data_IF_813125986128
#
_entry.id   IF_813125986128
#
_cell.length_a   1.000
_cell.length_b   1.000
_cell.length_c   1.000
_cell.angle_alpha   90.00
_cell.angle_beta   90.00
_cell.angle_gamma   90.00
#
_symmetry.space_group_name_H-M   'P 1'
#
loop_
_entity.id
_entity.type
_entity.pdbx_description
1 polymer ?
#
# COMPACT_ATOMS: atom_id res chain seq x y z
N UNK A 1 -36.88 18.28 14.34
CA UNK A 1 -35.37 18.62 13.70
C UNK A 1 -35.04 18.39 12.45
N UNK A 2 -34.45 19.48 11.94
CA UNK A 2 -33.40 18.54 10.64
C UNK A 2 -32.20 18.70 10.98
N UNK A 3 -31.98 17.79 10.59
CA UNK A 3 -29.96 17.79 11.00
C UNK A 3 -29.74 17.83 9.72
N UNK A 4 -28.19 17.91 9.57
CA UNK A 4 -27.49 18.20 7.93
C UNK A 4 -27.64 16.72 6.82
N UNK A 5 -27.97 15.56 7.63
CA UNK A 5 -27.88 14.60 6.99
C UNK A 5 -26.77 13.85 6.35
N UNK A 6 -25.77 14.87 6.35
CA UNK A 6 -24.25 14.35 5.94
C UNK A 6 -23.07 14.17 6.93
N UNK A 7 -22.23 13.09 6.60
CA UNK A 7 -21.10 12.40 7.64
C UNK A 7 -19.98 12.50 6.53
N UNK A 8 -18.72 13.25 7.39
CA UNK A 8 -17.67 12.83 6.53
C UNK A 8 -17.54 13.60 5.17
N UNK A 9 -18.75 14.77 4.60
CA UNK A 9 -18.27 15.76 3.41
C UNK A 9 -17.79 16.98 3.41
N UNK A 10 -17.81 17.40 4.16
CA UNK A 10 -16.82 18.67 4.86
C UNK A 10 -15.15 17.99 4.91
N UNK A 11 -15.32 18.78 3.95
CA UNK A 11 -13.53 18.86 3.21
C UNK A 11 -12.37 20.04 3.64
N UNK A 12 -11.35 19.85 4.72
CA UNK A 12 -10.81 21.02 5.24
C UNK A 12 -9.38 20.62 4.38
N UNK A 13 -8.95 22.26 3.47
CA UNK A 13 -8.32 22.47 2.92
C UNK A 13 -7.02 22.69 3.54
N UNK A 14 -5.57 22.88 3.32
CA UNK A 14 -4.38 23.18 4.15
C UNK A 14 -4.44 24.83 4.25
N UNK A 15 -5.00 25.34 3.45
CA UNK A 15 -5.24 26.80 4.19
C UNK A 15 -5.68 26.94 4.83
N UNK A 16 -6.81 26.39 5.39
CA UNK A 16 -8.35 26.47 5.95
C UNK A 16 -7.30 25.95 7.71
N UNK A 17 -6.50 25.08 7.29
CA UNK A 17 -5.83 24.69 8.90
C UNK A 17 -5.09 25.51 9.13
N UNK A 18 -3.61 25.68 8.17
CA UNK A 18 -2.77 27.24 8.47
C UNK A 18 -3.55 28.28 9.01
N UNK A 19 -4.76 29.06 8.53
CA UNK A 19 -5.37 30.03 8.81
C UNK A 19 -6.26 30.03 10.20
N UNK A 20 -6.33 28.37 10.67
CA UNK A 20 -7.44 28.35 11.84
C UNK A 20 -5.85 28.50 13.12
N UNK A 21 -5.09 27.96 12.88
CA UNK A 21 -3.69 28.24 13.56
C UNK A 21 -3.08 29.17 13.82
N UNK A 22 -2.98 29.78 12.74
CA UNK A 22 -2.71 31.33 12.71
C UNK A 22 -3.35 32.25 13.78
N UNK A 23 -4.82 32.56 13.54
CA UNK A 23 -5.98 32.65 14.16
C UNK A 23 -5.75 32.61 16.12
N UNK A 24 -4.92 31.16 15.89
CA UNK A 24 -4.83 30.67 17.29
C UNK A 24 -3.54 31.18 18.06
N UNK A 25 -2.46 31.97 16.79
CA UNK A 25 -1.45 32.56 17.55
C UNK A 25 -2.14 34.17 17.54
N UNK A 26 -2.91 34.24 17.15
CA UNK A 26 -3.57 36.28 17.48
C UNK A 26 -3.53 36.87 16.05
N UNK A 27 -3.18 36.05 15.21
CA UNK A 27 -2.57 36.59 13.45
C UNK A 27 -3.64 36.53 13.10
N UNK A 28 -4.08 37.07 12.01
CA UNK A 28 -4.85 37.38 11.31
C UNK A 28 -4.98 36.55 9.80
N UNK A 29 -5.77 35.87 9.55
CA UNK A 29 -4.73 35.02 7.96
C UNK A 29 -4.57 35.89 6.85
N UNK A 30 -4.97 37.11 6.56
CA UNK A 30 -4.66 37.74 5.52
C UNK A 30 -3.29 38.55 6.13
N UNK A 31 -2.65 38.80 7.03
CA UNK A 31 -1.42 39.17 7.58
C UNK A 31 -0.41 38.45 7.78
N UNK A 32 -0.36 37.11 7.11
CA UNK A 32 0.41 36.28 6.79
C UNK A 32 1.11 36.29 5.56
N UNK A 33 2.62 36.95 5.50
CA UNK A 33 3.46 37.23 4.57
C UNK A 33 3.00 35.68 3.77
N UNK A 34 3.65 35.72 2.55
CA UNK A 34 3.81 34.70 1.48
C UNK A 34 4.87 33.27 2.24
N UNK A 35 6.08 34.46 3.11
CA UNK A 35 7.14 33.31 3.40
C UNK A 35 6.58 32.88 4.44
N UNK A 36 5.27 33.38 5.71
CA UNK A 36 5.23 32.56 6.63
C UNK A 36 4.05 31.84 6.10
N UNK A 37 3.38 31.43 4.89
CA UNK A 37 2.24 30.96 4.55
C UNK A 37 3.69 29.36 3.94
N UNK A 38 4.63 29.99 3.33
CA UNK A 38 5.24 28.88 3.30
C UNK A 38 6.29 27.90 4.26
N UNK A 39 6.78 28.48 5.59
CA UNK A 39 6.85 28.11 6.94
C UNK A 39 5.87 27.47 7.67
N UNK A 40 4.65 27.88 7.77
CA UNK A 40 3.43 27.13 7.72
C UNK A 40 3.53 26.00 7.28
N UNK A 41 3.77 25.87 6.12
CA UNK A 41 3.06 24.47 5.34
C UNK A 41 4.33 23.52 5.94
N UNK A 42 5.84 24.03 6.07
CA UNK A 42 6.78 23.55 6.28
C UNK A 42 6.76 22.64 7.96
N UNK A 43 6.54 23.74 8.72
CA UNK A 43 5.60 23.10 10.01
C UNK A 43 5.02 22.04 9.97
N UNK A 44 4.30 22.17 9.24
CA UNK A 44 3.11 21.17 8.84
C UNK A 44 3.56 19.81 8.20
N UNK A 45 4.47 19.99 7.34
CA UNK A 45 5.19 18.83 6.79
C UNK A 45 6.01 18.20 7.87
N UNK A 46 6.80 19.08 8.59
CA UNK A 46 7.71 18.33 9.57
C UNK A 46 6.79 17.49 10.56
N UNK A 47 5.85 18.06 11.31
CA UNK A 47 4.73 17.46 12.65
C UNK A 47 4.17 16.25 11.77
N UNK A 48 3.76 16.30 10.46
CA UNK A 48 3.11 15.08 9.73
C UNK A 48 3.87 13.86 10.10
N UNK A 49 5.57 14.48 9.27
CA UNK A 49 6.08 13.50 9.15
C UNK A 49 7.16 12.89 10.43
N UNK A 50 6.96 13.82 11.71
CA UNK A 50 7.40 12.89 12.49
C UNK A 50 6.49 12.22 13.43
N UNK A 51 4.87 11.82 13.18
CA UNK A 51 4.20 11.41 13.78
C UNK A 51 4.58 9.55 13.22
N UNK A 52 5.33 9.55 12.75
CA UNK A 52 5.80 7.90 12.25
C UNK A 52 6.51 7.60 13.20
N UNK A 53 7.41 8.41 14.25
CA UNK A 53 8.44 8.09 15.22
C UNK A 53 7.70 8.32 16.93
N UNK A 54 6.56 8.25 16.82
CA UNK A 54 5.54 8.70 17.84
C UNK A 54 4.89 7.54 18.49
N UNK A 55 4.28 6.56 17.41
CA UNK A 55 3.46 5.28 17.18
C UNK A 55 3.07 4.95 15.83
N UNK A 56 2.50 3.69 15.47
CA UNK A 56 1.60 3.59 14.41
C UNK A 56 0.50 4.12 14.34
N UNK A 57 0.28 4.74 12.88
CA UNK A 57 -0.58 5.60 12.58
C UNK A 57 -2.22 4.18 12.24
N UNK A 58 -2.92 4.12 12.35
CA UNK A 58 -3.75 2.88 11.78
C UNK A 58 -3.89 3.37 10.26
N UNK A 59 -4.51 4.58 10.00
CA UNK A 59 -4.82 5.22 8.96
C UNK A 59 -3.82 5.35 7.83
N UNK A 60 -2.30 5.20 8.32
CA UNK A 60 -1.38 4.51 7.43
C UNK A 60 -0.76 3.63 7.16
N UNK A 61 -1.81 2.58 7.71
CA UNK A 61 -0.93 0.97 7.76
C UNK A 61 -1.94 0.66 6.05
N UNK A 62 -0.83 -0.17 5.48
CA UNK A 62 -1.30 -0.69 3.69
C UNK A 62 -0.48 -2.20 3.87
N UNK A 63 -1.68 -2.84 2.69
CA UNK A 63 -1.02 -3.91 2.50
C UNK A 63 -0.51 -4.18 1.10
N UNK A 64 0.48 -4.81 1.04
CA UNK A 64 1.03 -4.73 -0.61
C UNK A 64 1.08 -6.18 -1.10
N UNK A 65 0.75 -7.20 -2.29
CA UNK A 65 1.21 -8.29 -2.58
C UNK A 65 2.16 -7.86 -3.42
N UNK A 66 3.37 -8.80 -2.63
CA UNK A 66 4.68 -8.73 -3.70
C UNK A 66 5.00 -10.34 -4.27
N UNK A 67 5.16 -10.69 -5.58
CA UNK A 67 5.25 -12.01 -6.27
C UNK A 67 7.22 -11.97 -6.00
N UNK A 68 7.36 -13.35 -5.78
CA UNK A 68 8.73 -13.71 -5.68
C UNK A 68 9.16 -14.24 -7.22
N UNK A 69 10.80 -13.64 -6.95
CA UNK A 69 11.06 -14.30 -7.93
C UNK A 69 12.45 -15.23 -7.89
N UNK A 70 12.10 -16.68 -8.31
CA UNK A 70 13.25 -17.45 -7.91
C UNK A 70 14.52 -16.75 -7.55
N UNK A 71 15.79 -17.62 -6.80
CA UNK A 71 16.90 -17.01 -6.73
C UNK A 71 17.16 -15.69 -6.06
N UNK A 72 15.47 -15.32 -5.78
CA UNK A 72 15.88 -13.27 -5.38
C UNK A 72 15.41 -13.35 -4.17
N UNK A 73 16.26 -12.69 -3.30
CA UNK A 73 16.15 -12.62 -1.73
C UNK A 73 15.86 -11.13 -1.12
N UNK A 74 16.00 -10.31 -2.39
CA UNK A 74 15.62 -8.82 -1.50
C UNK A 74 14.45 -8.09 -2.35
N UNK A 75 13.74 -7.52 -1.54
CA UNK A 75 12.65 -6.75 -2.62
C UNK A 75 11.98 -5.45 -1.82
N UNK A 76 12.16 -4.44 -2.38
CA UNK A 76 12.00 -2.84 -1.98
C UNK A 76 10.34 -2.69 -2.17
N UNK A 77 10.07 -1.67 -1.00
CA UNK A 77 8.46 -1.55 -0.36
C UNK A 77 8.78 -0.82 -1.00
N UNK A 78 7.51 0.22 -0.85
CA UNK A 78 6.57 1.82 -1.69
C UNK A 78 7.62 2.81 -1.06
N UNK A 79 7.44 3.79 -1.63
CA UNK A 79 7.65 5.15 -1.84
C UNK A 79 7.34 5.79 -0.12
N UNK A 80 7.60 5.64 1.27
CA UNK A 80 7.31 6.11 2.53
C UNK A 80 6.69 5.31 3.33
N UNK A 81 6.75 4.19 2.75
CA UNK A 81 7.44 2.84 3.69
C UNK A 81 8.07 3.03 4.91
N UNK A 82 8.07 2.53 5.64
CA UNK A 82 8.86 2.69 7.19
C UNK A 82 9.15 1.87 7.91
N UNK A 83 7.79 0.79 8.18
CA UNK A 83 8.20 -0.84 8.66
C UNK A 83 7.21 -1.68 8.26
N UNK A 84 7.91 -2.71 8.27
CA UNK A 84 7.50 -4.21 8.05
C UNK A 84 6.47 -4.58 9.67
N UNK A 85 5.16 -4.79 9.48
CA UNK A 85 4.38 -4.66 10.28
C UNK A 85 4.23 -6.42 10.51
N UNK A 86 3.59 -7.12 9.61
CA UNK A 86 3.59 -8.60 9.16
C UNK A 86 3.87 -8.82 7.82
N UNK A 87 4.71 -9.94 7.94
CA UNK A 87 5.19 -10.03 6.44
C UNK A 87 5.13 -11.62 6.17
N UNK A 88 3.97 -12.50 4.88
CA UNK A 88 3.51 -13.29 5.49
C UNK A 88 3.75 -14.12 4.05
N UNK A 89 4.23 -15.02 4.39
CA UNK A 89 4.11 -16.03 2.83
C UNK A 89 3.03 -16.57 2.69
N UNK A 90 2.29 -16.39 0.98
CA UNK A 90 1.57 -16.61 0.19
C UNK A 90 1.02 -16.95 -0.57
N UNK A 91 0.33 -18.16 -0.79
CA UNK A 91 0.11 -19.05 -1.75
C UNK A 91 -1.42 -19.45 -2.35
N UNK A 92 -1.67 -19.52 -3.59
CA UNK A 92 -3.30 -19.67 -4.11
C UNK A 92 -3.54 -20.55 -4.75
N UNK A 93 -4.65 -21.04 -4.86
CA UNK A 93 -5.14 -21.94 -6.12
C UNK A 93 -5.18 -21.44 -7.56
N UNK A 94 -5.29 -21.68 -8.46
CA UNK A 94 -5.56 -21.42 -10.12
C UNK A 94 -6.65 -22.12 -10.20
N UNK A 95 -7.68 -21.65 -10.41
CA UNK A 95 -9.36 -22.53 -10.96
C UNK A 95 -8.89 -22.65 -12.23
N UNK A 96 -9.40 -24.28 -12.52
CA UNK A 96 -9.18 -24.41 -13.92
C UNK A 96 -10.54 -23.86 -14.88
N UNK A 97 -9.91 -23.31 -16.03
CA UNK A 97 -11.21 -22.92 -17.13
C UNK A 97 -11.05 -22.16 -18.41
N UNK A 98 -11.60 -22.30 -19.57
CA UNK A 98 -11.09 -21.94 -20.63
C UNK A 98 -10.72 -20.90 -20.56
N UNK A 99 -9.31 -20.53 -21.30
CA UNK A 99 -9.00 -19.41 -21.62
C UNK A 99 -8.86 -18.40 -22.94
N UNK A 100 -9.26 -17.48 -23.44
CA UNK A 100 -9.18 -17.27 -24.54
C UNK A 100 -8.96 -15.47 -24.60
N UNK A 101 -8.12 -15.23 -25.94
CA UNK A 101 -7.34 -13.70 -26.57
C UNK A 101 -8.27 -13.26 -27.09
N UNK A 102 -8.88 -12.23 -27.24
CA UNK A 102 -9.20 -11.28 -28.31
C UNK A 102 -8.48 -10.51 -29.51
N UNK A 103 -7.12 -10.98 -29.53
CA UNK A 103 -6.50 -10.66 -30.37
C UNK A 103 -5.20 -11.09 -30.68
N UNK A 104 -5.32 -12.56 -30.88
CA UNK A 104 -4.03 -13.67 -31.36
C UNK A 104 -3.69 -14.07 -30.40
N UNK A 105 -2.18 -14.44 -30.74
CA UNK A 105 -1.41 -15.19 -29.74
C UNK A 105 -1.57 -16.36 -29.21
N UNK A 106 -1.03 -17.03 -28.51
CA UNK A 106 -0.90 -18.40 -27.87
C UNK A 106 -1.46 -18.21 -26.28
N UNK A 107 -2.71 -18.32 -26.25
CA UNK A 107 -3.21 -18.20 -25.17
C UNK A 107 -2.86 -19.44 -23.84
N UNK A 108 -2.79 -20.05 -24.25
CA UNK A 108 -1.88 -21.55 -23.49
C UNK A 108 -1.10 -21.41 -23.31
N UNK A 109 -0.22 -20.21 -23.17
CA UNK A 109 1.32 -19.70 -22.38
C UNK A 109 0.78 -18.67 -21.49
N UNK A 110 -0.42 -18.16 -21.31
CA UNK A 110 -0.42 -17.47 -20.05
C UNK A 110 -1.24 -18.27 -18.76
N UNK A 111 -1.13 -19.78 -18.91
CA UNK A 111 -1.44 -20.14 -17.82
C UNK A 111 -1.07 -21.72 -17.92
N UNK A 112 -0.35 -21.76 -18.32
CA UNK A 112 1.10 -23.57 -18.66
C UNK A 112 1.91 -23.42 -17.45
N UNK A 113 1.94 -22.20 -16.35
CA UNK A 113 3.03 -22.15 -15.44
C UNK A 113 4.21 -22.38 -15.55
N UNK A 114 4.76 -21.77 -17.09
CA UNK A 114 6.03 -21.61 -17.52
C UNK A 114 6.27 -20.26 -17.57
N UNK A 115 7.25 -19.27 -16.99
CA UNK A 115 7.32 -18.26 -16.97
C UNK A 115 8.50 -17.59 -17.98
N UNK A 116 8.70 -18.88 -19.08
CA UNK A 116 9.73 -19.06 -20.63
C UNK A 116 8.67 -18.27 -21.88
N UNK A 117 7.50 -19.22 -21.67
CA UNK A 117 6.36 -19.37 -22.57
C UNK A 117 5.50 -17.63 -22.18
N UNK A 118 5.34 -17.21 -23.41
CA UNK A 118 4.44 -16.23 -23.39
C UNK A 118 3.32 -16.14 -24.67
N UNK A 119 2.20 -15.08 -24.33
CA UNK A 119 1.55 -14.60 -25.06
C UNK A 119 1.43 -13.32 -25.97
N UNK A 120 1.59 -12.94 -26.99
CA UNK A 120 1.56 -11.43 -27.41
C UNK A 120 0.46 -11.45 -28.59
N UNK A 121 -0.09 -10.11 -27.83
CA UNK A 121 -1.33 -9.73 -28.83
C UNK A 121 -1.10 -9.12 -30.24
N UNK A 122 -1.70 -9.31 -30.77
CA UNK A 122 -1.26 -8.33 -32.18
C UNK A 122 -1.73 -6.76 -32.56
N UNK A 123 -2.98 -6.84 -31.55
CA UNK A 123 -3.89 -5.35 -31.61
C UNK A 123 -3.88 -5.19 -30.32
N UNK A 124 -3.86 -3.79 -30.48
CA UNK A 124 -4.09 -2.79 -29.29
C UNK A 124 -5.61 -2.55 -28.53
N UNK A 125 -5.79 -2.48 -26.96
CA UNK A 125 -6.47 -2.40 -26.08
C UNK A 125 -7.43 -4.23 -25.95
N UNK A 126 -6.41 -4.91 -26.58
CA UNK A 126 -7.18 -6.66 -26.45
C UNK A 126 -7.39 -6.99 -24.95
N UNK A 127 -7.78 -8.03 -24.92
CA UNK A 127 -8.01 -8.54 -23.90
C UNK A 127 -8.15 -10.28 -23.24
N UNK A 128 -7.50 -10.33 -22.28
CA UNK A 128 -7.84 -12.53 -21.78
C UNK A 128 -8.65 -12.87 -20.81
N UNK A 129 -9.30 -13.32 -21.66
CA UNK A 129 -9.90 -13.62 -20.10
C UNK A 129 -10.50 -15.25 -20.19
N UNK A 130 -11.35 -15.72 -18.97
CA UNK A 130 -11.45 -16.93 -18.27
C UNK A 130 -12.84 -17.22 -18.40
N UNK A 131 -13.39 -18.31 -18.57
CA UNK A 131 -15.06 -19.25 -18.51
C UNK A 131 -14.56 -19.87 -17.75
N UNK A 132 -15.15 -20.21 -16.71
CA UNK A 132 -14.98 -21.40 -15.61
C UNK A 132 -15.92 -21.93 -16.60
N UNK A 133 -17.04 -22.37 -16.62
CA UNK A 133 -17.93 -22.97 -17.50
C UNK A 133 -19.23 -23.09 -17.17
N UNK A 134 -20.30 -23.40 -17.78
CA UNK A 134 -22.01 -22.91 -17.50
C UNK A 134 -21.99 -23.59 -16.01
N UNK A 135 -22.86 -22.71 -14.88
CA UNK A 135 -22.94 -22.35 -13.82
C UNK A 135 -21.75 -22.96 -12.87
N UNK A 136 -20.74 -22.57 -13.71
CA UNK A 136 -19.80 -22.75 -12.47
C UNK A 136 -19.27 -21.25 -12.37
N UNK A 137 -19.30 -20.73 -10.84
CA UNK A 137 -19.32 -19.67 -10.25
C UNK A 137 -17.83 -19.58 -9.33
N UNK A 138 -17.22 -19.25 -9.68
CA UNK A 138 -15.62 -18.64 -8.69
C UNK A 138 -15.62 -17.70 -8.32
N UNK A 139 -15.07 -17.38 -7.37
CA UNK A 139 -15.22 -16.58 -6.07
C UNK A 139 -13.44 -16.04 -6.29
N UNK A 140 -12.65 -14.77 -6.63
CA UNK A 140 -11.36 -14.47 -6.71
C UNK A 140 -11.37 -13.57 -6.03
N UNK A 141 -10.27 -13.26 -5.15
CA UNK A 141 -9.71 -13.07 -4.33
C UNK A 141 -8.50 -11.98 -4.56
N UNK A 142 -7.79 -12.44 -5.57
CA UNK A 142 -6.37 -11.81 -6.37
C UNK A 142 -6.26 -11.96 -7.75
N UNK A 143 -5.85 -11.38 -8.53
CA UNK A 143 -5.32 -11.46 -9.75
C UNK A 143 -4.08 -11.18 -10.06
N UNK A 144 -2.91 -11.91 -10.60
CA UNK A 144 -2.09 -11.41 -11.38
C UNK A 144 -1.34 -11.73 -12.61
N UNK A 145 -0.84 -11.16 -12.99
CA UNK A 145 -0.09 -11.37 -14.26
C UNK A 145 1.41 -10.98 -14.34
N UNK A 146 2.12 -11.54 -14.93
CA UNK A 146 3.55 -11.31 -15.38
C UNK A 146 3.92 -11.03 -16.68
N UNK A 147 4.04 -9.85 -17.22
CA UNK A 147 3.97 -9.18 -18.42
C UNK A 147 5.19 -9.71 -19.30
N UNK A 148 5.68 -10.02 -20.40
CA UNK A 148 6.62 -10.01 -21.66
C UNK A 148 7.17 -8.61 -22.00
N UNK A 149 8.11 -8.11 -21.51
CA UNK A 149 8.41 -7.32 -22.29
C UNK A 149 10.04 -7.46 -23.04
N UNK A 150 9.87 -7.29 -24.32
CA UNK A 150 11.05 -7.15 -25.28
C UNK A 150 12.57 -7.27 -25.01
N UNK A 151 13.38 -7.72 -24.48
CA UNK A 151 14.74 -7.02 -24.01
C UNK A 151 14.85 -7.25 -22.70
N UNK A 152 13.79 -7.78 -22.14
CA UNK A 152 13.94 -7.50 -20.54
C UNK A 152 13.66 -6.39 -19.86
N UNK A 153 13.08 -5.50 -20.41
CA UNK A 153 12.81 -3.90 -20.05
C UNK A 153 11.52 -3.86 -19.57
N UNK A 154 11.23 -2.48 -18.93
CA UNK A 154 10.19 -2.11 -18.23
C UNK A 154 9.18 -1.36 -19.56
N UNK A 155 7.77 -1.11 -19.50
CA UNK A 155 7.02 -0.41 -19.88
C UNK A 155 5.96 0.00 -19.48
N UNK A 156 5.02 1.01 -19.95
CA UNK A 156 3.93 1.25 -19.11
C UNK A 156 2.64 0.77 -19.50
N UNK A 157 1.74 0.43 -19.22
CA UNK A 157 0.35 0.00 -19.83
C UNK A 157 -0.95 0.63 -18.91
N UNK A 158 -1.72 0.79 -19.28
CA UNK A 158 -2.95 0.82 -18.90
C UNK A 158 -3.84 -0.40 -18.68
N UNK A 159 -4.05 -0.93 -17.74
CA UNK A 159 -4.65 -2.39 -17.36
C UNK A 159 -6.00 -2.03 -16.50
N UNK A 160 -7.15 -2.76 -16.91
CA UNK A 160 -8.47 -3.05 -16.23
C UNK A 160 -8.74 -4.51 -15.70
N UNK A 161 -9.13 -4.38 -14.76
CA UNK A 161 -9.74 -5.98 -14.49
C UNK A 161 -11.03 -6.11 -14.36
N UNK A 162 -11.92 -6.83 -15.20
CA UNK A 162 -13.10 -7.36 -15.37
C UNK A 162 -13.89 -8.73 -14.96
N UNK A 163 -15.12 -8.27 -14.62
CA UNK A 163 -16.20 -9.78 -14.55
C UNK A 163 -16.99 -9.33 -15.30
N UNK A 164 -18.19 -11.19 -15.55
CA UNK A 164 -19.18 -10.94 -16.26
C UNK A 164 -19.83 -12.12 -15.50
N UNK A 165 -21.16 -12.00 -15.52
CA UNK A 165 -22.05 -12.78 -15.58
C UNK A 165 -22.14 -13.74 -16.46
N UNK A 166 -22.98 -12.93 -17.77
CA UNK A 166 -22.75 -13.59 -19.26
C UNK A 166 -22.25 -14.07 -20.74
N UNK A 167 -20.82 -13.36 -19.77
CA UNK A 167 -19.75 -13.08 -20.70
C UNK A 167 -20.19 -12.33 -21.89
N UNK A 168 -20.38 -11.17 -21.59
CA UNK A 168 -21.38 -10.26 -23.06
C UNK A 168 -20.63 -8.91 -22.34
N UNK A 169 -21.75 -8.84 -21.04
CA UNK A 169 -21.54 -7.58 -20.66
C UNK A 169 -20.59 -7.31 -19.31
N UNK A 170 -19.69 -6.62 -19.57
CA UNK A 170 -18.30 -6.72 -18.49
C UNK A 170 -17.94 -5.39 -17.54
N UNK A 171 -18.17 -5.80 -16.26
CA UNK A 171 -18.05 -4.57 -15.07
C UNK A 171 -16.92 -4.90 -14.13
N UNK A 172 -16.35 -3.76 -14.26
CA UNK A 172 -15.16 -3.02 -13.66
C UNK A 172 -15.03 -3.84 -12.35
N UNK A 173 -14.04 -5.10 -12.04
CA UNK A 173 -13.08 -5.22 -10.59
C UNK A 173 -12.41 -4.07 -9.85
N UNK A 174 -11.39 -3.81 -10.42
CA UNK A 174 -10.32 -3.21 -10.93
C UNK A 174 -10.09 -2.22 -11.69
N UNK A 175 -10.02 -1.17 -11.82
CA UNK A 175 -8.94 -0.21 -12.71
C UNK A 175 -7.50 -0.02 -12.34
N UNK A 176 -6.73 -0.67 -12.76
CA UNK A 176 -4.96 -0.40 -12.28
C UNK A 176 -4.70 0.77 -12.09
N UNK A 177 -5.61 1.67 -13.89
CA UNK A 177 -4.80 2.83 -14.98
C UNK A 177 -3.66 2.42 -15.43
N UNK A 178 -2.64 3.48 -15.99
CA UNK A 178 -1.22 3.49 -16.18
C UNK A 178 -0.62 3.14 -15.13
N UNK A 179 0.30 2.06 -15.40
CA UNK A 179 1.52 1.47 -14.27
C UNK A 179 2.66 0.87 -15.15
N UNK A 180 3.52 1.21 -14.50
CA UNK A 180 4.61 0.41 -15.47
C UNK A 180 4.65 -1.19 -14.69
N UNK A 181 5.00 -1.86 -15.67
CA UNK A 181 5.24 -3.37 -15.63
C UNK A 181 6.70 -3.71 -16.20
N UNK A 182 7.26 -4.47 -15.26
CA UNK A 182 8.35 -5.36 -16.07
C UNK A 182 8.99 -6.20 -16.17
N UNK A 183 9.18 -6.97 -17.61
CA UNK A 183 9.45 -8.42 -17.99
C UNK A 183 9.54 -9.17 -16.50
N UNK A 184 9.13 -10.25 -16.65
CA UNK A 184 8.93 -11.11 -15.49
C UNK A 184 9.11 -10.87 -13.80
N UNK A 185 8.52 -9.98 -13.91
CA UNK A 185 8.00 -9.36 -12.65
C UNK A 185 6.33 -9.34 -12.74
N UNK A 186 5.80 -10.40 -11.71
CA UNK A 186 4.87 -10.14 -11.32
C UNK A 186 3.84 -8.99 -10.51
N UNK A 187 2.57 -8.31 -11.65
CA UNK A 187 1.62 -7.64 -10.61
C UNK A 187 0.96 -8.52 -10.25
N UNK A 188 0.70 -8.08 -9.04
CA UNK A 188 -0.61 -8.83 -7.89
C UNK A 188 -1.04 -7.45 -7.83
N UNK A 189 -2.43 -7.63 -7.59
CA UNK A 189 -4.03 -7.31 -7.49
C UNK A 189 -4.73 -7.86 -6.22
N UNK A 190 -5.00 -7.09 -5.09
CA UNK A 190 -5.90 -8.00 -4.49
C UNK A 190 -7.32 -7.14 -4.77
N UNK A 191 -8.17 -8.53 -4.96
CA UNK A 191 -9.88 -8.12 -5.23
C UNK A 191 -10.27 -8.29 -3.81
N UNK A 192 -10.62 -6.86 -2.78
CA UNK A 192 -11.60 -7.04 -1.63
C UNK A 192 -12.41 -6.15 -2.04
N UNK A 193 -14.01 -5.93 -1.98
CA UNK A 193 -14.58 -7.58 -2.07
C UNK A 193 -14.44 -7.97 -3.58
N UNK A 194 -14.44 -9.54 -3.64
CA UNK A 194 -14.46 -9.88 -4.51
C UNK A 194 -15.75 -10.28 -5.69
N UNK A 195 -15.67 -10.90 -6.41
CA UNK A 195 -16.93 -11.42 -7.10
C UNK A 195 -17.22 -12.78 -6.88
N UNK A 196 -18.47 -13.42 -7.23
CA UNK A 196 -18.46 -14.96 -7.86
C UNK A 196 -19.43 -15.06 -8.77
N UNK A 197 -18.40 -15.25 -9.95
CA UNK A 197 -18.49 -14.76 -10.96
C UNK A 197 -18.14 -16.52 -12.17
N UNK A 198 -18.84 -16.30 -12.89
CA UNK A 198 -18.14 -17.55 -13.82
C UNK A 198 -16.92 -17.00 -14.91
N UNK A 199 -16.74 -15.57 -15.28
CA UNK A 199 -16.07 -15.17 -16.33
C UNK A 199 -15.17 -13.97 -15.73
N UNK A 200 -14.20 -13.83 -15.81
CA UNK A 200 -13.09 -12.94 -15.42
C UNK A 200 -12.48 -12.25 -16.79
N UNK A 201 -11.41 -11.42 -16.86
CA UNK A 201 -11.20 -10.47 -17.60
C UNK A 201 -9.99 -9.85 -17.52
N UNK A 202 -8.59 -10.08 -17.51
CA UNK A 202 -7.84 -8.51 -17.97
C UNK A 202 -7.85 -7.96 -19.34
N UNK A 203 -8.38 -6.99 -19.30
CA UNK A 203 -8.19 -6.18 -20.58
C UNK A 203 -7.00 -4.84 -20.08
N UNK A 204 -6.43 -4.72 -21.30
CA UNK A 204 -5.63 -3.49 -21.61
C UNK A 204 -6.33 -2.23 -22.39
N UNK A 205 -5.87 -1.08 -22.21
CA UNK A 205 -6.37 0.19 -22.87
C UNK A 205 -5.40 1.11 -23.08
N UNK A 206 -5.97 2.26 -24.14
CA UNK A 206 -5.21 3.45 -24.22
C UNK A 206 -4.01 3.26 -25.11
N UNK A 207 -4.32 2.39 -26.08
CA UNK A 207 -3.01 2.09 -27.05
C UNK A 207 -2.24 1.32 -26.82
N UNK A 208 -2.55 0.33 -25.50
CA UNK A 208 -1.79 -0.52 -25.14
C UNK A 208 -1.51 -1.88 -25.79
N UNK A 209 -0.74 -2.32 -26.57
CA UNK A 209 -0.82 -3.89 -27.08
C UNK A 209 -0.19 -4.85 -25.92
N UNK A 210 -0.49 -5.69 -25.00
CA UNK A 210 -0.37 -6.92 -24.26
C UNK A 210 -0.12 -8.06 -24.51
N UNK A 211 1.46 -8.23 -23.97
CA UNK A 211 1.93 -9.37 -23.86
C UNK A 211 2.03 -9.93 -22.60
N UNK A 212 1.64 -11.32 -22.17
CA UNK A 212 1.78 -12.01 -21.07
C UNK A 212 2.71 -13.33 -21.38
N UNK A 213 3.82 -13.68 -19.78
CA UNK A 213 4.01 -14.53 -19.88
C UNK A 213 2.94 -15.68 -19.04
N UNK A 214 2.68 -15.14 -18.23
CA UNK A 214 1.45 -15.46 -16.82
C UNK A 214 0.39 -14.49 -16.57
N UNK A 215 -0.83 -14.95 -16.81
CA UNK A 215 -2.19 -14.78 -15.99
C UNK A 215 -2.44 -15.51 -14.71
N UNK A 216 -2.83 -14.74 -13.66
CA UNK A 216 -3.27 -15.88 -12.65
C UNK A 216 -4.45 -15.29 -11.97
N UNK A 217 -5.69 -15.94 -12.20
CA UNK A 217 -6.94 -16.14 -11.75
C UNK A 217 -6.79 -16.56 -10.50
N UNK A 218 -6.34 -15.88 -8.93
CA UNK A 218 -6.16 -16.41 -7.78
C UNK A 218 -7.59 -16.66 -6.80
N UNK A 219 -7.64 -18.28 -6.05
CA UNK A 219 -8.54 -17.84 -5.20
C UNK A 219 -8.10 -18.59 -4.05
N UNK A 220 -8.29 -19.33 -2.62
CA UNK A 220 -8.12 -19.39 -1.72
C UNK A 220 -6.84 -19.46 -1.48
N UNK A 221 -6.66 -18.14 -1.05
CA UNK A 221 -5.63 -17.63 -0.39
C UNK A 221 -5.10 -18.13 1.25
N UNK A 222 -4.09 -18.76 1.14
CA UNK A 222 -3.36 -19.26 2.15
C UNK A 222 -2.34 -18.36 2.61
N UNK A 223 -2.02 -17.50 3.79
CA UNK A 223 -1.15 -16.93 4.21
C UNK A 223 -0.44 -17.20 5.33
N UNK A 224 1.01 -17.60 5.68
CA UNK A 224 1.63 -18.09 6.31
C UNK A 224 3.04 -16.81 7.23
N UNK A 225 2.61 -16.59 8.62
CA UNK A 225 3.40 -15.18 9.32
C UNK A 225 5.12 -16.08 8.77
N UNK A 226 5.69 -15.11 8.49
CA UNK A 226 7.18 -15.50 8.37
C UNK A 226 8.17 -14.43 9.72
N UNK A 227 8.60 -14.99 10.33
CA UNK A 227 9.50 -15.01 11.35
C UNK A 227 10.27 -13.67 11.18
N UNK A 228 10.50 -12.44 11.71
CA UNK A 228 11.26 -11.37 11.33
C UNK A 228 12.91 -11.82 12.33
N UNK A 229 13.91 -11.66 11.55
CA UNK A 229 15.05 -11.58 12.00
C UNK A 229 15.30 -10.22 12.52
N UNK A 230 16.78 -10.04 13.43
CA UNK A 230 16.92 -8.82 13.65
C UNK A 230 18.45 -8.97 12.56
N UNK A 231 18.85 -7.25 12.39
CA UNK A 231 20.47 -7.31 11.00
C UNK A 231 21.22 -8.45 11.73
N UNK A 232 22.07 -8.43 12.67
CA UNK A 232 22.81 -9.13 13.43
C UNK A 232 22.86 -10.71 13.10
N UNK A 233 21.68 -11.98 13.05
CA UNK A 233 21.20 -12.82 12.40
C UNK A 233 21.26 -12.95 11.51
N UNK A 234 20.91 -12.04 10.59
CA UNK A 234 20.71 -11.94 9.05
C UNK A 234 21.94 -11.92 8.53
N UNK A 235 22.98 -11.18 9.03
CA UNK A 235 24.34 -11.01 8.77
C UNK A 235 25.52 -12.18 8.92
N UNK A 236 25.00 -13.15 10.14
CA UNK A 236 25.49 -14.19 10.54
C UNK A 236 25.33 -15.07 9.84
N UNK A 237 24.15 -15.19 9.13
CA UNK A 237 23.65 -16.45 8.17
C UNK A 237 25.18 -17.23 7.46
N UNK A 238 25.20 -18.07 7.70
CA UNK A 238 26.39 -18.84 6.41
C UNK A 238 26.18 -18.69 4.81
N UNK A 239 24.76 -19.06 5.08
CA UNK A 239 24.74 -18.96 3.49
C UNK A 239 23.30 -18.27 3.18
N UNK A 240 23.46 -16.62 2.55
CA UNK A 240 22.43 -15.66 2.42
C UNK A 240 21.17 -16.12 0.76
N UNK A 241 21.97 -17.15 -0.17
CA UNK A 241 21.44 -17.42 -1.17
C UNK A 241 20.58 -18.59 -0.55
N UNK A 242 20.89 -19.09 0.15
CA UNK A 242 20.33 -20.98 0.46
C UNK A 242 18.53 -21.06 -0.23
N UNK A 243 18.48 -21.80 -1.10
CA UNK A 243 17.25 -22.15 -2.14
C UNK A 243 16.33 -22.54 -1.15
N UNK A 244 14.65 -22.18 -1.01
CA UNK A 244 13.46 -23.54 -0.24
C UNK A 244 12.56 -23.09 -1.35
N UNK A 245 11.37 -23.97 -1.34
CA UNK A 245 10.25 -23.48 -1.68
C UNK A 245 9.58 -22.24 -0.83
N UNK A 246 9.93 -22.12 0.10
CA UNK A 246 9.07 -21.71 1.09
C UNK A 246 10.19 -20.16 1.52
N UNK A 247 9.92 -19.37 1.54
CA UNK A 247 10.51 -18.46 3.35
C UNK A 247 9.83 -18.24 3.94
N UNK A 248 10.40 -18.48 5.57
CA UNK A 248 10.15 -18.44 6.52
C UNK A 248 10.87 -17.53 7.81
N UNK A 249 11.42 -16.69 7.10
CA UNK A 249 12.32 -15.21 7.55
C UNK A 249 12.02 -14.55 6.76
N UNK A 250 12.78 -13.30 7.36
CA UNK A 250 12.85 -11.89 6.75
C UNK A 250 13.27 -10.94 7.65
N UNK A 251 14.33 -10.38 7.14
CA UNK A 251 14.57 -8.94 7.37
C UNK A 251 14.69 -7.67 6.98
N UNK A 252 13.88 -6.90 7.75
CA UNK A 252 13.56 -5.39 7.15
C UNK A 252 14.65 -4.65 7.59
N UNK A 253 14.75 -3.97 6.53
CA UNK A 253 16.16 -3.01 6.33
C UNK A 253 15.86 -1.93 6.18
N UNK A 254 16.05 -0.94 6.74
CA UNK A 254 15.67 0.89 6.63
C UNK A 254 16.36 1.42 5.86
N UNK A 255 16.45 1.42 4.97
CA UNK A 255 17.04 2.19 3.93
C UNK A 255 16.85 3.34 3.42
N UNK A 256 17.23 4.56 2.46
CA UNK A 256 16.39 5.51 2.08
C UNK A 256 16.96 5.70 0.04
N UNK A 257 16.01 5.72 -0.30
CA UNK A 257 14.67 6.66 -0.23
C UNK A 257 13.87 5.31 0.04
N UNK A 258 13.45 3.93 -0.19
CA UNK A 258 12.94 2.76 -0.22
C UNK A 258 13.50 1.79 1.05
N UNK A 259 12.74 1.42 1.82
CA UNK A 259 13.14 0.28 2.66
C UNK A 259 12.93 -0.91 1.78
N UNK A 260 13.94 -2.04 2.13
CA UNK A 260 14.44 -3.09 1.60
C UNK A 260 13.65 -4.38 2.68
N UNK A 261 13.15 -5.42 2.25
CA UNK A 261 12.57 -6.59 2.76
C UNK A 261 14.00 -7.59 2.35
N UNK A 262 14.60 -8.20 3.41
CA UNK A 262 15.93 -9.37 2.63
C UNK A 262 14.99 -11.23 3.71
N UNK A 263 14.32 -11.56 2.86
CA UNK A 263 13.99 -12.99 2.64
C UNK A 263 14.93 -14.21 3.18
N UNK A 264 14.86 -14.78 3.80
CA UNK A 264 15.45 -15.98 4.00
C UNK A 264 14.48 -17.18 4.42
N UNK A 265 14.69 -18.64 3.61
CA UNK A 265 15.70 -19.16 2.51
C UNK A 265 14.99 -18.01 0.98
N UNK A 266 15.73 -18.06 0.33
CA UNK A 266 15.35 -17.58 -1.28
C UNK A 266 14.33 -18.26 -2.09
N UNK A 267 13.18 -17.68 -2.67
CA UNK A 267 12.30 -18.89 -3.28
C UNK A 267 12.85 -19.08 -4.28
N UNK A 268 13.06 -20.74 -4.33
CA UNK A 268 13.03 -21.08 -5.49
C UNK A 268 11.56 -21.76 -6.83
N UNK A 269 10.84 -20.87 -6.53
CA UNK A 269 9.49 -21.01 -7.10
C UNK A 269 8.94 -19.18 -7.78
N UNK A 270 8.25 -19.43 -8.84
CA UNK A 270 8.29 -18.08 -9.53
C UNK A 270 6.36 -17.47 -9.28
N UNK A 271 5.78 -18.93 -8.64
CA UNK A 271 4.64 -18.45 -8.39
C UNK A 271 3.95 -18.22 -6.98
N UNK A 272 4.87 -18.19 -6.29
CA UNK A 272 4.40 -17.81 -4.91
C UNK A 272 4.70 -16.05 -4.56
N UNK A 273 4.06 -15.88 -3.39
CA UNK A 273 3.85 -14.39 -3.38
C UNK A 273 4.19 -14.08 -1.59
N UNK A 274 4.43 -13.16 -1.31
CA UNK A 274 4.42 -12.19 0.27
C UNK A 274 3.38 -11.63 0.61
N UNK A 275 2.32 -11.13 1.44
CA UNK A 275 1.57 -10.11 1.94
C UNK A 275 2.68 -8.98 2.73
N UNK A 276 3.00 -7.96 2.68
CA UNK A 276 3.48 -7.28 3.27
C UNK A 276 2.55 -6.47 4.10
N UNK A 277 1.64 -6.72 5.52
CA UNK A 277 1.23 -5.16 6.13
C UNK A 277 2.54 -3.96 6.49
N UNK A 278 2.66 -3.04 6.12
CA UNK A 278 3.47 -2.17 6.58
C UNK A 278 2.82 -0.48 6.72
N UNK A 279 3.65 0.09 7.77
CA UNK A 279 3.33 1.18 8.00
C UNK A 279 3.89 2.20 6.96
N UNK A 280 3.21 3.48 6.71
CA UNK A 280 3.73 4.18 5.78
C UNK A 280 3.99 5.57 5.89
N UNK A 281 4.59 6.57 5.86
CA UNK A 281 4.28 7.95 6.31
C UNK A 281 3.03 8.35 5.85
N UNK A 282 2.78 9.92 6.08
CA UNK A 282 1.46 10.52 5.50
C UNK A 282 1.50 11.07 4.56
N UNK A 283 0.68 11.13 3.57
CA UNK A 283 1.36 12.25 2.76
C UNK A 283 1.60 13.88 2.89
N UNK A 284 2.73 14.07 1.90
CA UNK A 284 2.98 15.34 1.89
C UNK A 284 1.75 16.18 2.00
N UNK A 285 2.02 17.41 2.70
CA UNK A 285 1.00 18.73 2.99
C UNK A 285 0.60 19.45 1.52
N UNK A 286 1.21 19.43 0.14
CA UNK A 286 1.09 19.82 -1.38
C UNK A 286 0.68 21.14 -1.28
N UNK A 287 -0.13 21.52 -2.38
CA UNK A 287 -0.78 22.53 -2.31
C UNK A 287 -1.82 23.41 -0.94
N UNK A 288 -2.18 24.64 -1.03
CA UNK A 288 -3.10 25.19 0.09
C UNK A 288 -4.10 24.30 -0.37
N UNK A 289 -4.33 24.09 -1.34
CA UNK A 289 -5.98 23.72 -2.00
C UNK A 289 -6.08 22.45 -1.34
N UNK A 290 -5.32 21.45 -1.59
CA UNK A 290 -5.48 19.95 -0.74
C UNK A 290 -5.71 20.05 0.24
N UNK A 291 -6.35 18.55 0.14
CA UNK A 291 -6.56 18.30 1.58
C UNK A 291 -5.51 17.27 2.20
N UNK A 292 -5.33 17.28 3.29
CA UNK A 292 -4.49 16.24 4.25
C UNK A 292 -5.23 14.68 4.31
N UNK A 293 -4.25 13.93 4.21
CA UNK A 293 -4.76 12.63 4.33
C UNK A 293 -4.58 12.13 6.29
N UNK A 294 -5.43 12.70 6.85
CA UNK A 294 -5.90 12.48 8.33
C UNK A 294 -7.20 11.88 8.75
N UNK A 295 -7.37 11.72 9.06
CA UNK A 295 -8.65 10.87 10.09
C UNK A 295 -9.37 12.50 10.73
N UNK A 296 -10.38 12.25 11.17
CA UNK A 296 -10.90 13.89 11.35
C UNK A 296 -10.78 13.90 12.79
N UNK A 297 -10.79 12.60 14.01
CA UNK A 297 -10.33 13.20 14.76
C UNK A 297 -8.80 13.73 15.20
N UNK A 298 -7.91 13.23 14.37
CA UNK A 298 -6.61 14.49 14.17
C UNK A 298 -6.85 15.46 13.66
N UNK A 299 -7.80 16.21 13.40
CA UNK A 299 -8.02 17.95 13.08
C UNK A 299 -7.52 18.33 14.32
N UNK A 300 -7.84 18.88 15.04
CA UNK A 300 -7.77 19.71 16.18
C UNK A 300 -6.67 19.50 16.97
N UNK A 301 -5.95 18.32 16.98
CA UNK A 301 -4.59 17.74 16.74
C UNK A 301 -3.48 18.43 16.24
N UNK A 302 -4.06 18.44 15.56
CA UNK A 302 -2.79 19.04 13.94
C UNK A 302 -2.90 20.34 13.73
N UNK A 303 -4.02 21.24 14.08
CA UNK A 303 -4.22 22.40 13.97
C UNK A 303 -3.50 23.31 15.30
N UNK A 304 -3.95 22.25 16.65
CA UNK A 304 -3.30 22.93 17.50
C UNK A 304 -1.46 22.57 17.96
N UNK A 305 -1.33 21.38 17.14
CA UNK A 305 0.61 21.21 16.81
C UNK A 305 0.51 22.38 16.12
N UNK A 306 0.03 22.57 14.93
CA UNK A 306 0.93 23.94 14.21
C UNK A 306 0.82 24.85 14.20
N UNK A 307 -0.11 25.65 15.09
CA UNK A 307 -0.42 26.76 16.12
C UNK A 307 0.83 26.71 17.31
N UNK A 308 1.11 25.91 17.79
CA UNK A 308 2.08 25.74 18.83
C UNK A 308 3.52 26.28 18.30
N UNK A 309 3.39 24.97 17.22
CA UNK A 309 5.08 25.40 16.35
C UNK A 309 5.25 26.73 15.35
N UNK A 310 3.70 27.29 14.81
CA UNK A 310 3.95 29.05 14.73
C UNK A 310 4.25 29.70 14.98
N UNK A 311 3.54 29.54 16.59
CA UNK A 311 3.56 30.59 17.93
C UNK A 311 5.34 31.14 17.89
N UNK A 312 6.31 30.18 17.61
CA UNK A 312 7.77 30.25 18.07
C UNK A 312 8.33 30.57 16.68
N UNK A 313 7.42 30.37 15.68
CA UNK A 313 8.42 31.31 14.38
C UNK A 313 7.60 32.49 14.01
N UNK A 314 6.32 32.82 14.35
CA UNK A 314 5.58 33.86 14.00
C UNK A 314 6.16 35.38 14.84
N UNK A 315 6.32 36.59 14.59
CA UNK A 315 6.50 37.61 15.01
C UNK A 315 5.64 38.42 16.40
N UNK A 316 5.93 38.59 17.36
CA UNK A 316 5.52 39.42 18.24
C UNK A 316 4.11 38.22 18.43
N UNK A 317 4.04 37.08 18.50
CA UNK A 317 3.06 36.31 20.02
C UNK A 317 4.02 35.99 21.39
N UNK A 318 2.91 36.92 21.86
CA UNK A 318 2.73 36.88 23.09
C UNK A 318 3.71 35.04 24.08
N UNK A 319 4.58 35.35 24.89
CA UNK A 319 5.07 34.41 25.75
C UNK A 319 3.64 33.44 26.75
N UNK A 320 3.04 33.78 27.00
CA UNK A 320 1.91 33.14 27.48
C UNK A 320 0.31 32.55 26.89
N UNK A 321 0.79 33.20 25.39
CA UNK A 321 0.20 32.45 24.65
C UNK A 321 0.39 31.25 24.42
N UNK A 322 1.84 31.33 23.86
CA UNK A 322 2.84 30.33 23.20
C UNK A 322 3.15 28.86 24.15
N UNK A 323 2.63 29.69 25.83
CA UNK A 323 2.78 28.54 26.82
C UNK A 323 1.36 27.60 27.05
N UNK A 324 0.52 28.58 26.56
CA UNK A 324 -1.13 27.85 26.35
C UNK A 324 -1.23 27.32 25.21
N UNK A 325 -1.15 27.24 23.89
CA UNK A 325 -0.54 26.41 22.87
C UNK A 325 0.03 25.01 23.00
N UNK A 326 1.09 25.39 23.58
CA UNK A 326 2.24 23.98 24.35
C UNK A 326 1.41 23.09 24.98
N UNK A 327 0.22 23.46 26.09
CA UNK A 327 -0.29 22.74 27.06
C UNK A 327 -1.51 22.27 26.01
N UNK A 328 -2.09 22.87 25.20
CA UNK A 328 -3.51 22.55 24.43
C UNK A 328 -2.85 21.82 23.41
N UNK A 329 -2.15 21.60 22.48
CA UNK A 329 -0.57 21.50 21.93
C UNK A 329 -0.69 19.30 22.05
N UNK A 330 -0.51 19.45 23.44
CA UNK A 330 0.03 18.15 23.93
C UNK A 330 -1.51 17.39 24.27
N UNK A 331 -2.47 18.25 25.23
CA UNK A 331 -3.51 17.56 25.33
C UNK A 331 -3.80 17.04 23.99
N UNK A 332 -4.26 17.93 23.48
CA UNK A 332 -5.19 17.45 22.06
C UNK A 332 -4.38 15.95 21.08
N UNK A 333 -3.41 16.26 21.02
CA UNK A 333 -2.30 14.46 20.62
C UNK A 333 -2.89 13.74 21.21
N UNK A 334 -2.30 14.08 22.73
CA UNK A 334 -3.07 12.46 23.47
C UNK A 334 -4.26 12.20 23.29
N UNK A 335 -5.03 12.75 23.20
CA UNK A 335 -6.64 12.30 23.44
C UNK A 335 -6.55 12.15 21.85
N UNK A 336 -5.72 12.39 20.57
CA UNK A 336 -5.83 11.42 19.52
C UNK A 336 -5.11 9.77 19.25
N UNK A 337 -4.49 10.50 19.90
CA UNK A 337 -3.17 9.06 20.04
C UNK A 337 -3.86 7.70 21.33
N UNK A 338 -4.35 8.59 22.43
CA UNK A 338 -5.28 7.07 23.08
C UNK A 338 -6.38 6.48 22.36
N UNK A 339 -6.94 7.42 21.06
CA UNK A 339 -8.23 6.97 20.31
C UNK A 339 -7.49 5.87 19.10
N UNK A 340 -6.08 6.41 18.69
CA UNK A 340 -5.79 5.24 17.73
C UNK A 340 -5.19 3.32 18.12
N UNK A 341 -5.28 3.82 19.59
CA UNK A 341 -5.09 2.54 20.09
C UNK A 341 -5.66 0.87 19.69
N UNK A 342 -5.50 0.29 19.19
CA UNK A 342 -6.06 -1.46 18.82
C UNK A 342 -6.89 -1.42 20.31
N UNK A 343 -8.00 -1.64 20.18
CA UNK A 343 -9.06 -2.07 21.66
C UNK A 343 -9.58 -3.10 21.75
N UNK A 344 -8.30 -4.19 20.94
CA UNK A 344 -8.28 -5.49 21.07
C UNK A 344 -7.87 -6.22 22.90
N UNK A 345 -8.47 -6.94 23.11
CA UNK A 345 -7.43 -7.76 24.47
C UNK A 345 -6.11 -7.60 24.11
N UNK A 346 -5.23 -6.98 25.52
CA UNK A 346 -3.95 -7.16 25.24
C UNK A 346 -3.32 -8.40 26.11
N UNK A 347 -2.87 -9.57 25.42
CA UNK A 347 -2.20 -10.39 25.58
C UNK A 347 -0.76 -10.74 25.93
N UNK A 348 -0.19 -10.39 27.63
CA UNK A 348 1.52 -10.46 28.03
C UNK A 348 2.06 -11.75 28.14
N UNK A 349 2.59 -12.08 27.02
CA UNK A 349 3.45 -13.91 27.19
C UNK A 349 5.16 -13.31 27.53
N UNK A 350 5.13 -13.26 29.27
CA UNK A 350 6.74 -12.92 29.99
C UNK A 350 7.61 -13.92 30.08
N UNK A 351 8.85 -14.02 29.24
CA UNK A 351 9.01 -15.17 29.00
C UNK A 351 10.45 -15.88 30.63
N UNK A 352 9.51 -15.89 30.81
CA UNK A 352 9.81 -16.76 32.91
C UNK A 352 10.64 -17.94 32.41
N UNK A 353 11.93 -17.66 32.59
CA UNK A 353 13.00 -18.83 32.88
C UNK A 353 13.46 -18.80 34.05
N UNK A 354 13.01 -20.54 34.63
CA UNK A 354 13.43 -20.60 35.84
C UNK A 354 14.85 -20.77 36.04
N UNK A 355 15.31 -20.14 37.40
CA UNK A 355 16.66 -20.63 37.86
C UNK A 355 16.94 -21.91 37.88
N UNK A 356 17.55 -22.57 37.02
CA UNK A 356 18.37 -23.91 37.11
C UNK A 356 19.28 -23.63 38.73
N UNK A 357 19.17 -24.18 39.82
CA UNK A 357 20.36 -24.35 40.45
C UNK A 357 21.65 -24.83 40.67
#
# INVERSE_FOLDING_TARGET
MAYSGTVGTTVVNVQEIIDHAARRCGKLAEELTSEQQVTARQSLFYFLSSLINIGIQYWAINKEVIGLTPDKYQYTLPLGANDALNVLYRTMDRPSGAYTSSAGGVVANVYDNNIATYCQQTSANGNISINYGTNNYIYLGSIGFMPYIAGGASATWSVILEYSVDGITWLTLKDLGSIVVTDQKWVWTDIDPGQTVQYYRMRVYNGTTMALRELYFGNNSREIQMSRLNRDDYTNLPNKNFTANQPYQFWFDRTIPQPTIYIWPTPSNAFVQMTVWYSRQIMDVGALTDELEIPQRWYEAIVMNLAHRLSLELPQVQMDRVQYLEKMAAQYLNEAEQEERDKSPIYYAPNISVYTK
#
